data_IF_234352068585
#
_entry.id   IF_234352068585
#
_cell.length_a   1.000
_cell.length_b   1.000
_cell.length_c   1.000
_cell.angle_alpha   90.00
_cell.angle_beta   90.00
_cell.angle_gamma   90.00
#
_symmetry.space_group_name_H-M   'P 1'
#
loop_
_entity.id
_entity.type
_entity.pdbx_description
1 polymer ?
#
# COMPACT_ATOMS: atom_id res chain seq x y z
N UNK A 1 22.18 45.67 -63.90
CA UNK A 1 21.82 44.90 -63.72
C UNK A 1 22.40 44.59 -62.27
N UNK A 2 22.08 45.11 -61.20
CA UNK A 2 22.92 44.06 -59.91
C UNK A 2 21.78 43.27 -59.65
N UNK A 3 22.87 41.78 -59.10
CA UNK A 3 22.32 40.40 -58.81
C UNK A 3 22.29 40.31 -57.19
N UNK A 4 21.23 40.23 -56.96
CA UNK A 4 20.68 40.12 -55.39
C UNK A 4 20.93 38.42 -55.30
N UNK A 5 21.47 38.42 -54.61
CA UNK A 5 22.24 37.18 -53.66
C UNK A 5 21.06 36.57 -52.52
N UNK A 6 19.87 35.93 -52.74
CA UNK A 6 19.33 35.46 -51.79
C UNK A 6 20.49 34.49 -50.46
N UNK A 7 20.48 34.95 -49.02
CA UNK A 7 21.30 33.67 -48.47
C UNK A 7 20.02 32.72 -47.77
N UNK A 8 20.03 31.73 -48.19
CA UNK A 8 19.23 31.10 -47.68
C UNK A 8 19.86 30.38 -45.95
N UNK A 9 19.18 31.17 -44.83
CA UNK A 9 19.26 30.13 -43.93
C UNK A 9 18.27 29.07 -43.93
N UNK A 10 19.26 27.77 -43.11
CA UNK A 10 18.31 27.04 -43.12
C UNK A 10 17.75 27.29 -41.07
N UNK A 11 16.04 26.91 -41.45
CA UNK A 11 15.40 27.01 -40.08
C UNK A 11 15.45 25.84 -39.18
N UNK A 12 16.06 25.81 -38.10
CA UNK A 12 16.47 24.73 -37.11
C UNK A 12 15.36 24.38 -36.80
N UNK A 13 14.60 23.61 -36.89
CA UNK A 13 13.11 22.95 -36.40
C UNK A 13 13.83 22.59 -34.97
N UNK A 14 13.42 23.16 -33.75
CA UNK A 14 13.56 22.35 -32.58
C UNK A 14 12.03 21.74 -32.17
N UNK A 15 12.52 20.52 -32.41
CA UNK A 15 11.59 19.30 -31.93
C UNK A 15 10.81 19.99 -30.44
N UNK A 16 10.11 20.40 -30.00
CA UNK A 16 9.69 20.72 -28.80
C UNK A 16 8.95 19.42 -28.18
N UNK A 17 9.60 18.69 -27.36
CA UNK A 17 9.32 17.23 -26.28
C UNK A 17 8.65 18.43 -25.23
N UNK A 18 7.30 18.03 -25.70
CA UNK A 18 6.52 18.34 -24.64
C UNK A 18 6.63 17.30 -23.59
N UNK A 19 7.18 17.38 -22.56
CA UNK A 19 6.99 16.72 -21.50
C UNK A 19 5.81 16.94 -20.85
N UNK A 20 4.90 15.64 -20.59
CA UNK A 20 3.88 16.16 -20.05
C UNK A 20 4.10 15.86 -18.47
N UNK A 21 3.99 16.69 -17.26
CA UNK A 21 4.10 16.36 -16.21
C UNK A 21 3.30 15.37 -15.50
N UNK A 22 3.26 14.27 -15.10
CA UNK A 22 2.43 13.18 -14.42
C UNK A 22 1.76 13.89 -13.32
N UNK A 23 0.47 13.62 -12.53
CA UNK A 23 -0.09 14.91 -11.60
C UNK A 23 -0.46 13.53 -10.79
N UNK A 24 -0.47 13.68 -9.87
CA UNK A 24 -1.11 12.67 -8.65
C UNK A 24 -2.83 11.91 -8.87
N UNK A 25 -3.37 12.43 -9.59
CA UNK A 25 -4.29 11.72 -9.91
C UNK A 25 -4.48 10.84 -10.99
N UNK A 26 -3.09 11.04 -11.85
CA UNK A 26 -3.02 10.15 -12.76
C UNK A 26 -2.19 8.70 -12.51
N UNK A 27 -1.15 8.96 -10.95
CA UNK A 27 -0.84 8.28 -10.23
C UNK A 27 -1.81 6.77 -9.54
N UNK A 28 -2.89 7.82 -8.83
CA UNK A 28 -3.41 6.96 -8.11
C UNK A 28 -4.34 6.04 -8.97
N UNK A 29 -4.82 6.46 -10.31
CA UNK A 29 -5.28 5.97 -11.17
C UNK A 29 -4.53 4.96 -11.73
N UNK A 30 -3.71 4.63 -11.69
CA UNK A 30 -2.43 3.77 -12.39
C UNK A 30 -2.38 2.99 -11.21
N UNK A 31 -2.37 3.11 -10.28
CA UNK A 31 -1.97 2.67 -8.73
C UNK A 31 -3.38 1.83 -9.11
N UNK A 32 -4.80 2.03 -9.27
CA UNK A 32 -5.39 1.31 -9.35
C UNK A 32 -5.83 0.49 -10.48
N UNK A 33 -5.47 1.07 -10.99
CA UNK A 33 -5.86 -0.02 -12.41
C UNK A 33 -4.99 -1.31 -12.12
N UNK A 34 -3.54 -0.85 -11.88
CA UNK A 34 -2.44 -1.83 -11.58
C UNK A 34 -2.93 -3.12 -10.29
N UNK A 35 -3.60 -2.49 -9.24
CA UNK A 35 -4.22 -3.46 -8.41
C UNK A 35 -5.20 -4.12 -8.94
N UNK A 36 -6.42 -3.76 -9.36
CA UNK A 36 -7.63 -3.93 -10.25
C UNK A 36 -7.21 -5.42 -11.45
N UNK A 37 -5.70 -5.90 -11.51
CA UNK A 37 -5.11 -6.83 -12.61
C UNK A 37 -4.74 -7.51 -11.57
N UNK A 38 -4.66 -7.67 -10.44
CA UNK A 38 -3.67 -8.14 -9.78
C UNK A 38 -4.76 -9.42 -8.96
N UNK A 39 -4.87 -10.78 -9.28
CA UNK A 39 -5.98 -11.70 -8.90
C UNK A 39 -4.99 -12.12 -7.15
N UNK A 40 -3.97 -12.51 -7.37
CA UNK A 40 -3.34 -12.90 -5.58
C UNK A 40 -1.78 -12.13 -5.79
N UNK A 41 -1.43 -12.28 -4.20
CA UNK A 41 -0.18 -11.86 -4.02
C UNK A 41 0.46 -11.92 -2.44
N UNK A 42 2.30 -12.16 -3.14
CA UNK A 42 2.50 -12.52 -1.43
C UNK A 42 3.26 -11.02 -1.46
N UNK A 43 3.73 -10.40 -0.51
CA UNK A 43 3.91 -9.39 0.09
C UNK A 43 5.01 -9.77 1.22
N UNK A 44 6.09 -9.22 1.45
CA UNK A 44 7.20 -9.57 2.29
C UNK A 44 7.18 -8.01 2.89
N UNK A 45 6.65 -7.53 3.67
CA UNK A 45 6.83 -6.31 4.60
C UNK A 45 7.48 -5.98 5.84
N UNK A 46 7.90 -4.93 6.29
CA UNK A 46 8.38 -4.14 7.72
C UNK A 46 7.15 -3.14 8.14
N UNK A 47 6.73 -3.16 9.22
CA UNK A 47 6.32 -2.12 9.86
C UNK A 47 7.07 -1.85 10.81
N UNK A 48 7.39 -0.22 10.85
CA UNK A 48 7.82 0.01 12.17
C UNK A 48 7.12 1.89 13.04
N UNK A 49 6.58 1.88 13.99
CA UNK A 49 5.70 2.65 14.50
C UNK A 49 7.16 3.21 15.37
N UNK A 50 7.07 4.97 15.43
CA UNK A 50 7.79 5.79 16.01
C UNK A 50 6.97 6.75 16.46
N UNK A 51 7.10 6.70 18.18
CA UNK A 51 6.12 7.69 18.86
C UNK A 51 7.29 8.88 18.85
N UNK A 52 6.31 10.09 18.95
CA UNK A 52 7.06 11.55 18.68
C UNK A 52 7.29 11.96 20.11
N UNK A 53 6.37 11.51 21.32
CA UNK A 53 6.62 11.88 22.45
C UNK A 53 7.99 11.37 22.81
N UNK A 54 8.07 10.05 23.15
CA UNK A 54 9.12 9.29 23.66
C UNK A 54 10.23 9.03 22.72
N UNK A 55 10.01 8.94 21.35
CA UNK A 55 10.94 8.83 20.37
C UNK A 55 11.09 7.38 20.10
N UNK A 56 10.95 6.65 21.35
CA UNK A 56 10.64 4.75 20.92
C UNK A 56 10.34 4.68 19.65
N UNK A 57 10.99 3.55 19.15
CA UNK A 57 10.82 2.74 17.67
C UNK A 57 10.33 1.26 17.49
N UNK A 58 9.44 0.59 17.48
CA UNK A 58 9.13 -0.76 17.49
C UNK A 58 8.88 -1.17 16.30
N UNK A 59 9.14 -2.38 16.11
CA UNK A 59 9.66 -2.70 14.53
C UNK A 59 9.04 -4.31 14.61
N UNK A 60 8.26 -4.63 14.06
CA UNK A 60 7.79 -6.20 12.93
C UNK A 60 7.84 -6.15 12.22
N UNK A 61 8.29 -7.66 11.48
CA UNK A 61 7.78 -7.88 10.25
C UNK A 61 7.12 -9.40 9.80
N UNK A 62 6.56 -8.91 8.53
CA UNK A 62 5.59 -10.43 8.07
C UNK A 62 5.53 -10.61 7.00
N UNK A 63 4.62 -11.44 6.48
CA UNK A 63 4.33 -11.43 5.54
C UNK A 63 2.79 -11.42 4.97
N UNK A 64 2.10 -11.02 4.07
CA UNK A 64 1.12 -10.76 3.65
C UNK A 64 0.58 -11.79 2.12
N UNK A 65 0.13 -12.56 2.70
CA UNK A 65 -0.66 -13.04 0.99
C UNK A 65 -1.90 -13.16 0.82
N UNK A 66 -2.22 -12.36 -0.38
CA UNK A 66 -4.02 -11.51 -1.01
C UNK A 66 -4.06 -12.58 -1.60
N UNK A 67 -5.42 -13.03 -2.10
CA UNK A 67 -6.18 -13.76 -3.36
C UNK A 67 -7.61 -12.68 -3.32
N UNK A 68 -7.92 -12.69 -4.54
CA UNK A 68 -9.18 -12.13 -4.76
C UNK A 68 -10.27 -13.36 -4.88
N UNK A 69 -11.87 -12.87 -4.36
CA UNK A 69 -12.17 -11.83 -3.61
C UNK A 69 -11.74 -12.06 -2.05
N UNK A 70 -11.39 -11.03 -1.30
CA UNK A 70 -11.48 -11.06 0.50
C UNK A 70 -10.69 -12.14 0.61
N UNK A 71 -9.92 -12.77 0.62
CA UNK A 71 -9.12 -13.54 1.05
C UNK A 71 -7.75 -13.14 1.27
N UNK A 72 -7.61 -12.97 2.70
CA UNK A 72 -5.93 -13.08 2.92
C UNK A 72 -5.57 -13.78 4.08
N UNK A 73 -3.87 -13.55 4.04
CA UNK A 73 -3.21 -13.99 5.42
C UNK A 73 -2.07 -13.21 5.75
N UNK A 74 -2.35 -12.34 7.21
CA UNK A 74 -0.83 -11.56 7.89
C UNK A 74 -0.46 -12.54 8.78
N UNK A 75 0.59 -12.82 8.71
CA UNK A 75 1.71 -13.56 9.44
C UNK A 75 2.48 -12.71 10.32
N UNK A 76 2.84 -12.57 11.17
CA UNK A 76 3.69 -11.82 12.03
C UNK A 76 4.52 -12.71 13.16
N UNK A 77 5.29 -12.34 13.98
CA UNK A 77 5.90 -12.61 14.89
C UNK A 77 5.07 -12.94 15.93
N UNK A 78 4.02 -11.57 16.28
CA UNK A 78 2.90 -11.54 17.65
C UNK A 78 1.80 -12.12 16.87
N UNK A 79 1.57 -12.32 15.80
CA UNK A 79 -0.25 -12.53 15.22
C UNK A 79 -0.31 -13.09 13.80
N UNK A 80 -1.13 -14.27 13.68
CA UNK A 80 -1.65 -14.63 12.41
C UNK A 80 -2.90 -13.86 12.55
N UNK A 81 -3.41 -13.07 11.47
CA UNK A 81 -4.72 -12.61 10.86
C UNK A 81 -4.96 -13.46 9.12
N UNK A 82 -6.16 -14.28 9.22
CA UNK A 82 -6.08 -15.21 8.12
C UNK A 82 -7.88 -14.42 7.70
N UNK A 83 -8.55 -14.32 6.17
CA UNK A 83 -9.62 -15.03 6.10
C UNK A 83 -9.55 -15.71 4.76
N UNK A 84 -10.72 -16.45 4.79
CA UNK A 84 -11.36 -17.13 3.55
C UNK A 84 -12.16 -16.05 2.67
N UNK A 85 -12.67 -14.52 3.43
CA UNK A 85 -14.16 -14.25 2.52
C UNK A 85 -15.23 -14.15 3.49
N UNK A 86 -15.27 -15.43 3.99
CA UNK A 86 -16.62 -15.31 5.38
C UNK A 86 -16.50 -15.53 6.41
N UNK A 87 -15.18 -15.95 6.87
CA UNK A 87 -14.86 -16.32 8.23
C UNK A 87 -13.20 -15.17 8.27
N UNK A 88 -13.41 -14.49 9.31
CA UNK A 88 -12.06 -14.28 10.07
C UNK A 88 -11.22 -14.94 11.39
N UNK A 89 -10.08 -15.31 10.95
CA UNK A 89 -9.38 -15.80 12.18
C UNK A 89 -8.00 -14.83 12.98
N UNK A 90 -7.96 -14.52 13.92
CA UNK A 90 -7.10 -13.71 14.75
C UNK A 90 -6.37 -14.52 15.77
N UNK A 91 -5.10 -15.01 15.80
CA UNK A 91 -4.51 -16.28 16.88
C UNK A 91 -3.30 -14.95 17.40
N UNK A 92 -3.27 -15.25 18.30
CA UNK A 92 -1.93 -14.48 19.06
C UNK A 92 -1.13 -15.48 19.97
N UNK A 93 -0.15 -16.08 20.01
CA UNK A 93 0.34 -16.94 20.20
C UNK A 93 1.13 -16.95 21.48
N UNK A 94 1.29 -15.29 21.92
CA UNK A 94 1.46 -15.29 23.36
C UNK A 94 0.58 -15.73 24.55
N UNK A 95 -0.42 -15.25 24.16
CA UNK A 95 -1.61 -15.70 24.54
C UNK A 95 -2.91 -16.96 24.58
N UNK A 96 -1.90 -18.03 23.53
CA UNK A 96 -2.44 -19.00 23.43
C UNK A 96 -4.01 -18.70 22.82
N UNK A 97 -4.48 -17.52 21.95
CA UNK A 97 -5.87 -17.53 21.82
C UNK A 97 -5.64 -17.37 20.88
N UNK A 98 -7.07 -17.84 20.15
CA UNK A 98 -7.92 -17.55 18.76
C UNK A 98 -9.44 -16.91 18.76
N UNK A 99 -9.05 -15.99 18.24
CA UNK A 99 -10.46 -15.33 18.12
C UNK A 99 -11.16 -15.39 16.64
N UNK A 100 -12.31 -15.73 16.55
CA UNK A 100 -13.29 -16.08 14.94
C UNK A 100 -14.61 -15.29 15.00
N UNK A 101 -14.47 -14.54 13.76
CA UNK A 101 -15.80 -13.72 13.85
C UNK A 101 -15.93 -13.84 12.19
N UNK A 102 -17.10 -13.09 12.12
CA UNK A 102 -17.36 -13.13 10.96
C UNK A 102 -16.53 -12.03 9.98
N UNK A 103 -16.18 -12.28 9.08
CA UNK A 103 -15.71 -11.03 7.99
C UNK A 103 -15.93 -10.42 7.29
N UNK A 104 -15.91 -8.78 7.82
CA UNK A 104 -16.00 -7.68 7.94
C UNK A 104 -15.43 -6.61 7.17
N UNK A 105 -15.40 -6.38 6.01
CA UNK A 105 -14.65 -5.43 4.75
C UNK A 105 -14.18 -4.05 5.12
N UNK A 106 -14.91 -4.02 6.28
CA UNK A 106 -14.63 -1.89 6.49
C UNK A 106 -13.85 -2.50 7.84
N UNK A 107 -13.39 -3.14 8.62
CA UNK A 107 -12.74 -3.51 10.02
C UNK A 107 -11.43 -3.36 10.13
N UNK A 108 -10.52 -4.05 8.67
CA UNK A 108 -9.05 -4.59 8.58
C UNK A 108 -8.44 -2.97 7.84
N UNK A 109 -7.83 -2.14 8.68
CA UNK A 109 -7.19 -1.06 8.14
C UNK A 109 -5.67 -1.36 7.72
N UNK A 110 -5.61 -2.68 7.53
CA UNK A 110 -4.41 -2.80 6.76
C UNK A 110 -4.16 -4.29 5.62
N UNK A 111 -5.79 -4.04 4.87
CA UNK A 111 -5.65 -4.90 3.56
C UNK A 111 -5.19 -4.47 2.59
N UNK A 112 -4.18 -4.62 1.76
CA UNK A 112 -3.95 -3.49 0.41
C UNK A 112 -4.88 -2.89 -0.02
N UNK A 113 -6.19 -3.63 -0.18
CA UNK A 113 -7.85 -3.56 -0.61
C UNK A 113 -7.85 -1.96 -0.18
N UNK A 114 -8.29 -2.02 1.14
CA UNK A 114 -8.59 -0.81 1.49
C UNK A 114 -7.17 0.43 1.72
N UNK A 115 -5.98 0.04 2.10
CA UNK A 115 -5.04 1.30 1.51
C UNK A 115 -5.32 1.61 -0.04
N UNK A 116 -5.37 1.04 -0.82
CA UNK A 116 -5.66 1.83 -2.33
C UNK A 116 -6.83 1.70 -3.08
N UNK A 117 -7.94 0.88 -2.75
CA UNK A 117 -9.31 0.89 -3.32
C UNK A 117 -10.68 1.77 -2.41
N UNK A 118 -9.97 1.95 -1.08
CA UNK A 118 -10.89 2.88 -0.05
C UNK A 118 -10.26 4.15 -0.25
N UNK A 119 -9.16 4.36 0.35
CA UNK A 119 -8.56 5.45 0.90
C UNK A 119 -8.43 6.57 0.09
N UNK A 120 -7.97 6.54 -1.78
CA UNK A 120 -8.32 7.42 -2.37
C UNK A 120 -9.90 8.25 -2.76
N UNK A 121 -10.72 7.35 -2.17
CA UNK A 121 -12.00 7.94 -2.45
C UNK A 121 -12.18 9.15 -1.51
N UNK A 122 -11.31 9.08 -0.29
CA UNK A 122 -11.75 9.77 1.36
C UNK A 122 -10.65 10.54 1.41
N UNK A 123 -9.78 10.55 0.37
CA UNK A 123 -8.47 11.92 0.74
C UNK A 123 -8.22 12.77 -0.73
N UNK A 124 -7.76 13.54 -0.55
CA UNK A 124 -7.00 14.60 -1.35
C UNK A 124 -5.90 14.09 -1.48
N UNK A 125 -5.04 13.47 -2.96
CA UNK A 125 -4.20 13.63 -3.23
C UNK A 125 -2.62 14.51 -3.74
N UNK A 126 -1.77 14.78 -3.40
CA UNK A 126 -0.86 15.86 -4.16
C UNK A 126 0.52 15.34 -4.13
N UNK A 127 1.05 15.03 -5.35
CA UNK A 127 2.41 14.54 -5.35
C UNK A 127 3.56 15.60 -4.93
N UNK A 128 4.04 15.18 -4.16
CA UNK A 128 4.97 16.02 -3.36
C UNK A 128 6.13 16.20 -3.83
N UNK A 129 6.68 15.01 -4.83
CA UNK A 129 8.11 14.77 -5.64
C UNK A 129 8.45 13.56 -6.05
N UNK A 130 9.28 13.35 -6.15
CA UNK A 130 10.09 11.95 -6.51
C UNK A 130 11.17 11.77 -5.33
N UNK A 131 11.57 10.40 -4.65
CA UNK A 131 12.28 10.06 -3.98
C UNK A 131 12.77 8.36 -3.94
N UNK A 132 14.30 8.52 -3.97
CA UNK A 132 15.03 7.64 -4.25
C UNK A 132 14.99 6.22 -3.12
N UNK A 133 14.46 5.02 -3.39
CA UNK A 133 14.31 4.26 -2.53
C UNK A 133 14.86 3.15 -2.88
N UNK A 134 15.97 2.36 -2.38
CA UNK A 134 16.48 1.47 -2.59
C UNK A 134 17.51 1.60 -3.79
N UNK A 135 17.94 2.87 -4.36
CA UNK A 135 18.37 3.10 -5.86
C UNK A 135 17.21 3.33 -6.93
N UNK A 136 16.12 2.92 -6.67
CA UNK A 136 15.12 3.28 -7.67
C UNK A 136 14.12 4.47 -7.28
N UNK A 137 13.47 5.52 -8.26
CA UNK A 137 13.06 6.42 -8.36
C UNK A 137 11.63 6.35 -8.01
N UNK A 138 11.02 6.63 -6.66
CA UNK A 138 9.45 6.54 -6.55
C UNK A 138 8.75 7.73 -6.55
N UNK A 139 7.44 7.98 -7.07
CA UNK A 139 6.49 8.81 -6.92
C UNK A 139 6.51 9.34 -5.49
N UNK A 140 6.19 10.30 -4.86
CA UNK A 140 5.92 10.39 -3.54
C UNK A 140 4.39 11.19 -3.18
N UNK A 141 3.03 10.70 -3.30
CA UNK A 141 2.26 10.99 -2.91
C UNK A 141 1.60 11.45 -1.52
N UNK A 142 1.49 12.69 -1.56
CA UNK A 142 0.66 12.97 0.43
C UNK A 142 -0.51 12.94 0.20
N UNK A 143 -1.47 12.30 1.13
CA UNK A 143 -2.70 12.03 1.22
C UNK A 143 -3.30 12.63 2.16
N UNK A 144 -4.28 13.68 2.08
CA UNK A 144 -4.96 14.12 3.76
C UNK A 144 -6.23 13.70 3.10
N UNK A 145 -6.84 13.11 4.38
CA UNK A 145 -8.35 13.46 4.86
C UNK A 145 -9.11 14.41 3.83
N UNK A 146 -10.35 13.94 3.64
CA UNK A 146 -11.29 15.52 2.78
C UNK A 146 -12.02 15.45 4.57
N UNK A 147 -12.51 14.76 5.36
CA UNK A 147 -13.20 15.15 6.17
C UNK A 147 -11.69 14.71 7.63
N UNK A 148 -12.37 15.27 8.57
CA UNK A 148 -11.60 15.01 10.29
C UNK A 148 -11.83 13.15 10.40
N UNK A 149 -10.64 12.69 10.27
CA UNK A 149 -10.90 11.12 10.98
C UNK A 149 -10.16 10.94 11.76
N UNK A 150 -10.48 10.62 13.11
CA UNK A 150 -10.40 10.28 14.22
C UNK A 150 -9.08 9.02 14.11
N UNK A 151 -8.35 8.65 12.94
CA UNK A 151 -7.27 7.82 12.79
C UNK A 151 -6.13 7.71 12.39
N UNK A 152 -6.33 8.97 11.21
CA UNK A 152 -5.08 9.97 10.73
C UNK A 152 -5.06 10.94 10.23
N UNK A 153 -3.92 11.69 10.66
CA UNK A 153 -3.83 13.25 10.45
C UNK A 153 -3.42 13.56 9.10
N UNK A 154 -2.34 12.45 8.53
CA UNK A 154 -1.90 12.53 7.10
C UNK A 154 -1.41 11.55 6.82
N UNK A 155 -1.32 10.60 5.14
CA UNK A 155 -0.68 10.09 5.16
C UNK A 155 0.38 10.26 4.13
N UNK A 156 1.58 9.13 3.30
CA UNK A 156 2.29 9.67 2.57
C UNK A 156 2.62 7.95 1.80
N UNK A 157 2.64 8.17 0.66
CA UNK A 157 2.99 6.71 -0.24
C UNK A 157 3.60 7.03 -1.44
N UNK A 158 4.88 5.79 -1.48
CA UNK A 158 5.76 6.07 -2.44
C UNK A 158 5.36 4.88 -3.17
N UNK A 159 5.30 5.44 -4.59
CA UNK A 159 4.69 4.51 -5.41
C UNK A 159 5.98 4.30 -6.58
N UNK A 160 6.20 3.07 -7.15
CA UNK A 160 7.15 2.20 -8.02
C UNK A 160 6.76 3.31 -9.54
N UNK A 161 7.66 3.06 -10.29
CA UNK A 161 7.31 3.34 -12.23
C UNK A 161 6.35 2.09 -12.55
N UNK A 162 5.96 0.64 -11.99
CA UNK A 162 5.47 -0.40 -12.16
C UNK A 162 4.07 -0.53 -11.40
N UNK A 163 3.89 1.27 -10.95
CA UNK A 163 2.54 1.45 -10.30
C UNK A 163 2.14 0.93 -9.06
N UNK A 164 3.22 0.16 -8.20
CA UNK A 164 3.24 -0.59 -6.82
C UNK A 164 3.68 -0.01 -6.10
N UNK A 165 2.89 0.06 -4.84
CA UNK A 165 3.30 0.74 -3.33
C UNK A 165 4.49 0.26 -2.85
N UNK A 166 5.70 1.08 -2.38
CA UNK A 166 6.81 0.38 -1.95
C UNK A 166 6.85 0.79 -0.36
N UNK A 167 5.92 2.00 0.19
CA UNK A 167 6.15 2.59 1.00
C UNK A 167 4.72 2.69 1.74
N UNK A 168 4.46 3.05 2.57
CA UNK A 168 3.29 3.32 3.08
C UNK A 168 3.73 4.28 4.55
N UNK A 169 3.60 5.93 5.16
CA UNK A 169 3.82 6.32 6.51
C UNK A 169 2.36 6.93 6.38
N UNK A 170 2.07 6.66 7.74
CA UNK A 170 1.10 7.02 8.29
C UNK A 170 1.09 7.42 9.78
N UNK A 171 0.76 9.01 9.94
CA UNK A 171 0.33 10.38 11.26
C UNK A 171 -0.84 9.94 11.83
N UNK A 172 -0.77 9.43 13.00
CA UNK A 172 -1.58 9.53 13.74
C UNK A 172 -2.21 10.61 14.52
N UNK A 173 -3.58 10.75 15.11
CA UNK A 173 -3.45 12.15 16.15
C UNK A 173 -2.81 12.56 17.05
N UNK A 174 -2.26 11.34 17.67
CA UNK A 174 -1.18 11.78 19.02
C UNK A 174 0.46 11.86 18.44
N UNK A 175 0.38 11.81 16.77
CA UNK A 175 1.76 12.33 16.45
C UNK A 175 2.82 10.48 15.91
N UNK A 176 2.18 9.76 16.37
CA UNK A 176 3.43 8.66 16.20
C UNK A 176 2.87 8.05 14.26
N UNK A 177 4.33 8.11 14.42
CA UNK A 177 4.21 7.51 12.77
C UNK A 177 4.46 6.08 12.69
N UNK A 178 3.60 5.40 12.08
CA UNK A 178 3.56 4.08 11.86
C UNK A 178 4.16 4.26 10.08
N UNK A 179 5.01 3.44 9.92
CA UNK A 179 5.86 3.26 8.51
C UNK A 179 5.70 2.01 8.00
N UNK A 180 5.03 1.24 6.64
CA UNK A 180 5.35 0.23 6.07
C UNK A 180 6.04 0.13 4.91
N UNK A 181 6.67 -0.63 4.91
CA UNK A 181 7.87 -0.74 4.13
C UNK A 181 7.65 -2.03 3.37
N UNK A 182 7.33 -2.52 1.86
CA UNK A 182 7.57 -3.50 1.25
C UNK A 182 8.91 -3.74 1.08
N UNK A 183 9.36 -4.88 1.42
CA UNK A 183 10.57 -5.40 1.15
C UNK A 183 10.45 -6.12 -0.30
N UNK A 184 9.55 -7.38 -0.29
CA UNK A 184 9.15 -7.49 -1.88
C UNK A 184 7.95 -7.85 -2.05
N UNK A 185 7.94 -8.22 -3.43
CA UNK A 185 6.16 -8.12 -4.03
C UNK A 185 6.25 -9.73 -5.12
N UNK A 186 5.79 -10.19 -4.86
CA UNK A 186 5.34 -11.07 -6.11
C UNK A 186 3.98 -11.61 -6.24
N UNK A 187 3.21 -11.06 -7.77
CA UNK A 187 2.23 -10.94 -8.14
C UNK A 187 1.38 -12.47 -9.05
N UNK A 188 0.43 -12.89 -8.77
CA UNK A 188 -0.18 -13.63 -9.74
C UNK A 188 0.75 -14.96 -9.75
N UNK A 189 0.66 -15.56 -8.62
CA UNK A 189 1.18 -16.65 -8.09
C UNK A 189 0.31 -18.35 -7.50
N UNK A 190 -1.19 -17.68 -8.25
CA UNK A 190 -1.89 -18.62 -8.34
C UNK A 190 -1.79 -19.53 -6.78
N UNK A 191 -2.16 -18.54 -5.81
CA UNK A 191 -1.54 -18.83 -4.28
C UNK A 191 -2.83 -19.74 -4.11
N UNK A 192 -2.67 -21.05 -3.71
CA UNK A 192 -3.89 -22.12 -3.62
C UNK A 192 -4.83 -21.68 -2.50
N UNK A 193 -6.09 -22.14 -2.36
CA UNK A 193 -7.24 -21.68 -1.27
C UNK A 193 -7.01 -21.87 0.17
N UNK A 194 -5.84 -23.44 0.26
CA UNK A 194 -6.11 -23.93 1.79
C UNK A 194 -4.93 -22.88 2.46
N UNK A 195 -3.83 -22.00 1.93
CA UNK A 195 -3.38 -21.01 2.43
C UNK A 195 -4.60 -19.81 3.43
N UNK A 196 -5.96 -19.75 2.98
CA UNK A 196 -6.70 -18.47 3.50
C UNK A 196 -7.69 -19.59 4.55
N UNK A 197 -7.32 -20.66 4.84
CA UNK A 197 -8.15 -21.54 5.99
C UNK A 197 -6.91 -21.13 7.03
N UNK A 198 -7.87 -21.42 7.97
CA UNK A 198 -7.08 -21.59 9.37
C UNK A 198 -7.52 -22.75 10.01
N UNK A 199 -6.00 -23.65 10.74
CA UNK A 199 -6.22 -24.84 11.52
C UNK A 199 -6.46 -24.17 12.65
N UNK A 200 -7.16 -24.80 13.85
CA UNK A 200 -6.80 -24.25 15.37
C UNK A 200 -5.81 -24.90 15.47
N UNK A 201 -4.86 -24.67 16.62
CA UNK A 201 -3.76 -24.91 17.30
C UNK A 201 -4.31 -25.79 18.57
N UNK A 202 -3.71 -26.86 18.91
CA UNK A 202 -4.11 -27.35 19.73
C UNK A 202 -3.62 -26.61 20.97
N UNK A 203 -4.34 -26.94 22.06
CA UNK A 203 -4.63 -25.96 23.49
C UNK A 203 -5.00 -24.83 23.20
N UNK A 204 -5.46 -24.44 21.75
CA UNK A 204 -6.30 -22.60 21.84
C UNK A 204 -6.85 -22.59 22.92
N UNK A 205 -7.06 -21.31 23.25
CA UNK A 205 -8.42 -21.06 23.66
C UNK A 205 -9.31 -19.86 22.67
N UNK A 206 -10.34 -20.90 22.56
CA UNK A 206 -11.23 -20.44 21.29
C UNK A 206 -12.00 -19.08 22.04
N UNK A 207 -12.31 -17.55 20.85
CA UNK A 207 -13.63 -17.15 21.39
C UNK A 207 -14.29 -17.06 20.21
N UNK A 208 -15.27 -17.42 19.71
CA UNK A 208 -16.11 -17.40 18.68
C UNK A 208 -17.04 -16.45 19.01
N UNK A 209 -17.10 -15.16 18.30
CA UNK A 209 -17.91 -13.83 17.97
C UNK A 209 -18.76 -14.03 16.71
N UNK A 210 -19.51 -15.06 16.00
CA UNK A 210 -19.86 -15.15 14.96
C UNK A 210 -21.49 -14.77 15.07
#
# INVERSE_FOLDING_TARGET
MKRLSMLFVPLLLIAVSIVYAIDAREIIENVQERYEDINDAVIEFSQSVRFKVSRAEQSIEGTLHFKKPKKYRIETAERTIVTDGTTSWSWNPSNQQLVVDNYKEETHALSPEQLLLTYPKDYYSTLVGEEQLAGKSMYVLKLTPKEDNAFATAMKIWVSKDWLIRKVEITDVNGAVTTYMIKKITVDQDIADVKFAYQVPDNAEVIDLR
#
